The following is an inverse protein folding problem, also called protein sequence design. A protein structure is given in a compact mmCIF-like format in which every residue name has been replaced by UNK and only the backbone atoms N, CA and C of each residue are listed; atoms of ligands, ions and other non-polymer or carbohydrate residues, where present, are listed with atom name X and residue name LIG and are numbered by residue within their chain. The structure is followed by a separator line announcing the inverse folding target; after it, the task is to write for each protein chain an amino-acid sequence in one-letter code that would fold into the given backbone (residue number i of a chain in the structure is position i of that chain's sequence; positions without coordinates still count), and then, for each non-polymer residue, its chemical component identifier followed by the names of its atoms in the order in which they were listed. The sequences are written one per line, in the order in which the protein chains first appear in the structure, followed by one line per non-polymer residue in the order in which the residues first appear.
data_IF_183663928175
#
_entry.id   IF_183663928175
#
_cell.length_a   1.000
_cell.length_b   1.000
_cell.length_c   1.000
_cell.angle_alpha   90.00
_cell.angle_beta   90.00
_cell.angle_gamma   90.00
#
_symmetry.space_group_name_H-M   'P 1'
#
loop_
_entity.id
_entity.type
_entity.pdbx_description
1 polymer ?
#
# COMPACT_ATOMS: atom_id res chain seq x y z
N UNK A 1 15.31 -24.16 13.25
CA UNK A 1 15.16 -23.27 12.00
C UNK A 1 13.95 -23.15 10.61
N UNK A 2 13.97 -22.74 9.86
CA UNK A 2 12.86 -22.60 8.85
C UNK A 2 13.54 -22.49 7.40
N UNK A 3 13.64 -23.78 6.68
CA UNK A 3 13.95 -23.90 5.51
C UNK A 3 13.15 -23.55 3.81
N UNK A 4 13.84 -22.89 2.68
CA UNK A 4 13.07 -22.34 1.75
C UNK A 4 12.16 -23.35 1.35
N UNK A 5 11.16 -23.39 1.21
CA UNK A 5 10.46 -24.23 0.81
C UNK A 5 10.51 -24.37 -1.33
N UNK A 6 9.64 -22.93 -0.95
CA UNK A 6 9.12 -22.17 -2.70
C UNK A 6 9.76 -20.71 -2.70
N UNK A 7 10.15 -20.40 -4.03
CA UNK A 7 10.66 -19.31 -4.62
C UNK A 7 9.79 -19.46 -5.76
N UNK A 8 9.70 -18.04 -6.45
CA UNK A 8 8.68 -17.50 -7.35
C UNK A 8 8.39 -16.03 -8.17
N UNK A 9 7.55 -15.78 -8.39
CA UNK A 9 7.14 -14.17 -9.22
C UNK A 9 5.33 -14.81 -8.75
N UNK A 10 5.12 -13.86 -8.46
CA UNK A 10 3.35 -13.76 -8.89
C UNK A 10 3.57 -12.73 -10.39
N UNK A 11 2.17 -13.31 -10.76
CA UNK A 11 1.67 -13.09 -12.38
C UNK A 11 1.44 -11.49 -12.01
N UNK A 12 1.72 -10.56 -11.39
CA UNK A 12 2.20 -9.11 -10.92
C UNK A 12 3.67 -8.79 -11.87
N UNK A 13 4.68 -9.79 -11.65
CA UNK A 13 6.49 -9.76 -11.18
C UNK A 13 6.80 -9.84 -9.68
N UNK A 14 6.05 -9.58 -8.86
CA UNK A 14 6.11 -9.74 -7.54
C UNK A 14 7.27 -10.83 -7.05
N UNK A 15 8.53 -10.96 -6.88
CA UNK A 15 9.30 -11.75 -6.25
C UNK A 15 8.92 -12.52 -4.93
N UNK A 16 8.51 -13.61 -4.71
CA UNK A 16 7.50 -14.32 -3.39
C UNK A 16 8.83 -15.19 -3.06
N UNK A 17 8.77 -15.67 -1.67
CA UNK A 17 9.69 -16.37 -1.02
C UNK A 17 8.49 -17.26 -0.06
N UNK A 18 8.47 -18.46 0.63
CA UNK A 18 8.22 -19.20 1.48
C UNK A 18 8.96 -20.50 2.24
N UNK A 19 9.01 -20.31 3.25
CA UNK A 19 10.12 -20.82 4.51
C UNK A 19 8.73 -21.78 4.86
N UNK A 20 7.98 -22.63 4.79
CA UNK A 20 6.77 -23.38 4.98
C UNK A 20 6.01 -22.92 6.38
N UNK A 21 6.41 -21.69 6.80
CA UNK A 21 5.32 -21.05 7.74
C UNK A 21 4.76 -19.40 7.54
N UNK A 22 5.39 -18.48 6.58
CA UNK A 22 5.50 -17.30 6.25
C UNK A 22 5.58 -17.40 4.64
N UNK A 23 4.97 -16.79 3.80
CA UNK A 23 4.75 -16.24 2.64
C UNK A 23 5.60 -14.62 2.69
N UNK A 24 6.62 -14.45 1.62
CA UNK A 24 6.67 -12.87 1.62
C UNK A 24 7.27 -12.52 0.43
N UNK A 25 6.44 -11.40 0.43
CA UNK A 25 6.61 -10.65 -1.04
C UNK A 25 7.59 -9.75 -0.93
N UNK A 26 8.65 -9.18 -2.13
CA UNK A 26 9.83 -8.21 -2.27
C UNK A 26 8.77 -6.88 -2.34
N UNK A 27 9.04 -6.29 -2.33
CA UNK A 27 8.98 -4.59 -2.63
C UNK A 27 9.68 -3.95 -2.54
N UNK A 28 10.25 -3.50 -3.88
CA UNK A 28 11.57 -2.53 -4.17
C UNK A 28 11.01 -1.25 -4.28
N UNK A 29 9.91 -0.46 -4.66
CA UNK A 29 9.59 0.67 -4.39
C UNK A 29 8.46 0.88 -3.08
N UNK A 30 7.81 0.32 -2.89
CA UNK A 30 6.90 0.32 -1.63
C UNK A 30 7.80 -0.12 -0.69
N UNK A 31 6.97 -0.05 0.74
CA UNK A 31 8.27 -0.36 1.98
C UNK A 31 9.78 -0.27 2.01
N UNK A 32 10.46 0.82 1.41
CA UNK A 32 11.41 0.81 1.72
C UNK A 32 12.21 -0.53 1.09
N UNK A 33 12.35 -0.73 -0.15
CA UNK A 33 13.09 -1.97 -0.26
C UNK A 33 12.96 -3.63 0.22
N UNK A 34 11.78 -3.65 1.40
CA UNK A 34 11.82 -4.85 2.26
C UNK A 34 10.97 -5.93 1.87
N UNK A 35 11.42 -7.11 2.17
CA UNK A 35 10.29 -8.47 2.33
C UNK A 35 9.03 -7.99 3.33
N UNK A 36 7.93 -8.05 2.55
CA UNK A 36 6.80 -7.77 3.21
C UNK A 36 6.26 -9.52 3.42
N UNK A 37 5.90 -9.97 5.48
CA UNK A 37 4.90 -11.13 4.84
C UNK A 37 3.28 -11.07 4.35
N UNK A 38 3.01 -11.37 3.55
CA UNK A 38 1.82 -11.26 2.89
C UNK A 38 0.74 -12.87 3.17
N UNK A 39 1.53 -13.96 3.57
CA UNK A 39 0.09 -14.90 4.55
C UNK A 39 1.24 -15.74 5.55
N UNK A 40 0.89 -16.42 6.48
CA UNK A 40 1.15 -17.18 7.20
C UNK A 40 0.20 -18.45 7.65
N UNK A 41 0.93 -19.63 7.73
CA UNK A 41 -0.19 -20.52 7.07
C UNK A 41 -0.63 -21.03 8.77
N UNK A 42 0.04 -20.77 10.45
CA UNK A 42 -0.70 -21.11 11.41
C UNK A 42 -1.61 -19.70 11.90
N UNK A 43 -2.18 -18.76 10.81
CA UNK A 43 -3.52 -17.86 10.82
C UNK A 43 -4.49 -18.32 9.98
N UNK A 44 -4.00 -19.39 9.30
CA UNK A 44 -5.44 -20.44 7.86
C UNK A 44 -5.17 -21.62 8.43
N UNK A 45 -4.32 -22.38 9.27
CA UNK A 45 -4.49 -24.12 9.40
C UNK A 45 -5.92 -24.36 10.50
N UNK A 46 -6.34 -25.19 10.33
CA UNK A 46 -7.91 -25.82 10.79
C UNK A 46 -7.15 -26.68 11.97
N UNK A 47 -5.76 -27.59 11.69
CA UNK A 47 -5.32 -28.14 12.47
C UNK A 47 -3.94 -28.16 12.53
N UNK A 48 -3.13 -28.87 13.65
CA UNK A 48 -2.01 -28.46 13.38
C UNK A 48 -1.03 -29.26 12.63
N UNK A 49 -1.39 -30.35 12.33
CA UNK A 49 -1.14 -31.50 11.09
C UNK A 49 -1.46 -30.42 9.81
N UNK A 50 -2.24 -29.48 9.64
CA UNK A 50 -2.21 -28.82 8.17
C UNK A 50 -0.59 -28.55 7.77
N UNK A 51 -0.82 -28.76 6.39
CA UNK A 51 0.53 -28.12 5.77
C UNK A 51 -0.02 -27.35 4.76
N UNK A 52 0.81 -26.47 3.89
CA UNK A 52 0.31 -25.56 2.98
C UNK A 52 1.34 -25.76 1.90
N UNK A 53 1.42 -26.15 0.86
CA UNK A 53 1.75 -26.50 -0.34
C UNK A 53 1.97 -25.27 -0.89
N UNK A 54 2.62 -24.23 -1.16
CA UNK A 54 2.77 -22.71 -1.95
C UNK A 54 2.74 -23.88 -3.95
N UNK A 55 1.80 -22.68 -4.40
CA UNK A 55 1.91 -23.52 -5.68
C UNK A 55 2.30 -21.88 -6.47
N UNK A 56 1.84 -20.14 -5.80
CA UNK A 56 1.59 -19.19 -6.19
C UNK A 56 1.13 -18.57 -5.73
N UNK A 57 0.93 -17.63 -6.06
CA UNK A 57 0.21 -16.19 -5.53
C UNK A 57 -0.51 -15.19 -6.73
N UNK A 58 -1.40 -14.28 -6.32
CA UNK A 58 -1.83 -13.61 -7.42
C UNK A 58 -2.07 -12.26 -6.10
N UNK A 59 -1.13 -10.95 -6.29
CA UNK A 59 -1.25 -9.58 -5.20
C UNK A 59 -2.19 -8.92 -5.78
N UNK A 60 -2.65 -8.99 -7.36
CA UNK A 60 -4.24 -8.02 -7.42
C UNK A 60 -5.10 -8.88 -6.91
N UNK A 61 -5.28 -9.96 -6.78
CA UNK A 61 -6.69 -10.50 -6.21
C UNK A 61 -6.74 -11.07 -4.72
N UNK A 62 -5.33 -10.77 -4.03
CA UNK A 62 -4.78 -10.62 -2.77
C UNK A 62 -5.40 -12.48 -2.70
N UNK A 63 -4.42 -13.14 -3.40
CA UNK A 63 -4.70 -14.44 -3.51
C UNK A 63 -3.72 -15.53 -3.29
N UNK A 64 -2.84 -16.35 -2.61
CA UNK A 64 -2.56 -17.63 -2.35
C UNK A 64 -2.79 -18.57 -2.87
N UNK A 65 -2.55 -19.72 -3.97
CA UNK A 65 -2.46 -20.93 -4.09
C UNK A 65 -1.76 -21.79 -3.75
N UNK A 66 -2.43 -22.99 -2.95
CA UNK A 66 -1.59 -23.69 -2.32
C UNK A 66 -2.54 -25.69 -2.78
N UNK A 67 -1.87 -26.50 -1.96
CA UNK A 67 -2.26 -27.63 -1.93
C UNK A 67 -2.17 -27.77 -0.41
N UNK A 68 -3.45 -28.26 0.35
CA UNK A 68 -3.50 -28.31 1.40
C UNK A 68 -3.35 -29.80 1.93
N UNK A 69 -1.76 -30.34 2.84
CA UNK A 69 -1.44 -31.48 3.07
C UNK A 69 -1.71 -31.87 4.81
N UNK A 70 -1.85 -33.31 4.67
CA UNK A 70 -2.01 -33.46 6.26
C UNK A 70 -0.88 -34.67 6.75
N UNK A 71 -0.07 -34.97 5.84
CA UNK A 71 0.96 -35.99 5.33
C UNK A 71 2.24 -35.72 6.29
N UNK A 72 3.08 -36.45 6.73
CA UNK A 72 4.33 -35.97 7.75
C UNK A 72 4.86 -35.43 6.48
N UNK A 73 5.02 -35.86 5.07
CA UNK A 73 5.55 -35.54 4.36
C UNK A 73 5.58 -33.90 3.69
N UNK A 74 4.55 -33.23 4.49
CA UNK A 74 4.61 -32.02 4.08
C UNK A 74 4.30 -31.53 2.14
N UNK A 75 4.61 -32.18 1.35
CA UNK A 75 4.24 -32.26 -0.33
C UNK A 75 3.00 -33.23 -0.51
N UNK A 76 2.26 -32.62 -1.58
CA UNK A 76 1.16 -33.24 -2.10
C UNK A 76 1.55 -34.69 -2.60
N UNK A 77 0.08 -35.51 -2.51
CA UNK A 77 0.71 -37.58 -3.33
C UNK A 77 -0.08 -36.75 -4.80
N UNK A 78 0.81 -36.74 -5.74
CA UNK A 78 0.72 -36.73 -7.28
C UNK A 78 -0.95 -37.53 -7.78
N UNK A 79 -1.12 -38.45 -6.90
CA UNK A 79 -2.21 -39.27 -7.61
C UNK A 79 -3.06 -39.45 -5.69
N UNK A 80 -4.67 -39.51 -5.94
CA UNK A 80 -5.06 -38.64 -7.24
C UNK A 80 -5.12 -37.19 -7.36
N UNK A 81 -5.09 -36.36 -8.18
CA UNK A 81 -5.05 -35.33 -8.52
C UNK A 81 -4.93 -34.23 -7.27
N UNK A 82 -4.10 -33.23 -6.74
CA UNK A 82 -4.21 -32.78 -5.63
C UNK A 82 -5.21 -31.49 -6.23
N UNK A 83 -5.85 -31.27 -5.00
CA UNK A 83 -6.77 -30.15 -5.05
C UNK A 83 -6.24 -28.88 -4.69
N UNK A 84 -6.23 -27.70 -5.79
CA UNK A 84 -5.65 -26.78 -5.70
C UNK A 84 -6.60 -25.39 -4.19
N UNK A 85 -6.37 -25.15 -3.59
CA UNK A 85 -7.28 -24.18 -2.41
C UNK A 85 -6.58 -23.24 -2.63
N UNK A 86 -7.36 -21.87 -2.72
CA UNK A 86 -7.05 -20.78 -3.17
C UNK A 86 -7.47 -20.46 -1.54
N UNK A 87 -6.32 -19.55 -0.71
CA UNK A 87 -6.52 -18.42 0.45
C UNK A 87 -6.37 -17.33 0.35
N UNK A 88 -6.42 -16.17 1.04
CA UNK A 88 -6.80 -14.66 1.33
C UNK A 88 -5.32 -14.75 1.47
N UNK A 89 -4.51 -13.97 0.94
CA UNK A 89 -3.43 -12.90 1.39
C UNK A 89 -3.80 -12.05 2.54
N UNK A 90 -3.29 -11.82 3.53
CA UNK A 90 -3.03 -11.44 4.96
C UNK A 90 -1.58 -10.75 4.81
N UNK A 91 -1.78 -9.18 4.95
CA UNK A 91 -0.49 -8.21 5.74
C UNK A 91 -0.42 -8.39 7.22
N UNK A 92 0.64 -9.22 8.33
CA UNK A 92 0.49 -8.43 9.57
C UNK A 92 0.05 -7.46 10.27
N UNK A 93 -0.90 -7.15 10.76
CA UNK A 93 -1.00 -5.82 11.31
C UNK A 93 -1.33 -6.16 12.62
N UNK A 94 -0.43 -4.85 13.38
CA UNK A 94 -0.31 -4.79 14.92
C UNK A 94 -1.59 -4.58 15.64
N UNK A 95 -2.11 -5.42 15.95
CA UNK A 95 -3.36 -4.67 16.83
C UNK A 95 -3.48 -4.06 18.10
N UNK A 96 -4.19 -3.32 18.66
CA UNK A 96 -4.28 -2.42 19.47
C UNK A 96 -5.17 -3.34 20.04
N UNK A 97 -5.49 -3.49 21.49
CA UNK A 97 -6.35 -3.70 22.14
C UNK A 97 -7.59 -3.04 22.65
N UNK A 98 -7.10 -2.15 22.50
CA UNK A 98 -8.38 -0.79 22.50
C UNK A 98 -9.00 -0.44 21.05
N UNK A 99 -8.28 -1.49 19.89
CA UNK A 99 -8.61 -0.77 18.87
C UNK A 99 -9.65 -1.90 18.20
N UNK A 100 -11.19 -1.44 17.79
CA UNK A 100 -11.98 -2.07 17.06
C UNK A 100 -11.89 -2.95 15.84
N UNK A 101 -11.85 -4.22 15.36
CA UNK A 101 -11.82 -5.28 14.24
C UNK A 101 -11.62 -3.78 12.86
N UNK A 102 -12.87 -3.29 12.70
CA UNK A 102 -12.99 -2.52 11.86
C UNK A 102 -11.36 -1.79 11.72
N UNK A 103 -11.00 -1.25 12.52
CA UNK A 103 -9.47 -0.63 12.46
C UNK A 103 -8.28 -1.71 11.66
N UNK A 104 -7.81 -2.94 12.13
CA UNK A 104 -7.56 -3.83 12.19
C UNK A 104 -7.66 -4.00 10.71
N UNK A 105 -9.17 -4.08 9.91
CA UNK A 105 -9.46 -4.27 8.41
C UNK A 105 -8.95 -3.31 7.69
N UNK A 106 -9.00 -1.72 8.19
CA UNK A 106 -8.74 -0.56 7.56
C UNK A 106 -6.93 -0.60 7.34
N UNK A 107 -6.58 -0.94 8.52
CA UNK A 107 -4.84 -1.24 8.21
C UNK A 107 -4.05 -1.85 7.32
N UNK A 108 -5.16 -3.31 6.90
CA UNK A 108 -4.95 -4.08 6.47
C UNK A 108 -5.23 -4.02 5.18
N UNK A 109 -6.36 -3.13 4.51
CA UNK A 109 -6.78 -2.49 3.52
C UNK A 109 -5.47 -1.67 3.36
N UNK A 110 -5.37 -0.77 3.96
CA UNK A 110 -4.24 0.36 3.65
C UNK A 110 -3.08 -0.16 3.11
N UNK A 111 -2.63 -1.37 3.83
CA UNK A 111 -1.14 -1.98 3.49
C UNK A 111 -1.25 -2.77 1.80
N UNK A 112 -2.93 -3.30 1.60
CA UNK A 112 -3.00 -3.55 -0.24
C UNK A 112 -3.02 -2.45 -0.56
N UNK A 113 -3.58 -1.20 -0.37
CA UNK A 113 -3.55 -0.30 -1.59
C UNK A 113 -2.10 0.27 -1.93
N UNK A 114 -0.95 0.19 -0.67
CA UNK A 114 0.46 0.63 -0.61
C UNK A 114 0.93 -0.67 -2.13
N UNK A 115 0.40 -1.52 -1.70
CA UNK A 115 1.03 -2.43 -3.15
C UNK A 115 0.53 -2.36 -4.15
N UNK A 116 -0.55 -1.99 -4.64
CA UNK A 116 -1.08 -2.02 -5.63
C UNK A 116 -0.64 -0.49 -6.35
N UNK A 117 0.00 0.46 -5.40
CA UNK A 117 0.13 1.97 -5.84
C UNK A 117 2.02 1.46 -6.70
N UNK A 118 2.39 0.40 -6.08
CA UNK A 118 3.80 -0.15 -7.07
C UNK A 118 3.21 -1.12 -8.22
N UNK A 119 2.44 -1.90 -8.79
CA UNK A 119 2.24 -1.93 -9.63
C UNK A 119 1.72 -1.17 -10.68
N UNK A 120 0.76 0.08 -10.33
CA UNK A 120 0.80 1.09 -11.14
C UNK A 120 1.73 1.79 -11.41
N UNK A 121 2.59 2.16 -12.21
CA UNK A 121 4.02 3.20 -12.78
C UNK A 121 3.28 4.11 -13.58
N UNK A 122 2.97 5.50 -12.33
CA UNK A 122 3.24 6.97 -13.22
C UNK A 122 1.70 7.42 -12.97
N UNK A 123 1.17 8.34 -12.09
CA UNK A 123 0.07 9.32 -11.76
C UNK A 123 -0.64 9.28 -10.56
N UNK A 124 -1.94 9.78 -10.58
CA UNK A 124 -2.96 9.37 -9.74
C UNK A 124 -3.29 8.40 -9.90
N UNK A 125 -3.31 7.52 -9.26
CA UNK A 125 -4.33 6.34 -9.52
C UNK A 125 -5.55 6.03 -8.36
N UNK A 126 -6.36 4.80 -9.35
CA UNK A 126 -7.12 4.48 -8.53
C UNK A 126 -7.38 3.78 -7.23
N UNK A 127 -5.81 3.07 -7.09
CA UNK A 127 -5.24 3.09 -5.45
C UNK A 127 -5.24 3.94 -4.97
N UNK A 128 -4.49 5.35 -5.37
CA UNK A 128 -4.27 6.25 -4.28
C UNK A 128 -5.51 6.87 -3.94
N UNK A 129 -6.71 6.73 -4.80
CA UNK A 129 -7.95 7.37 -4.15
C UNK A 129 -8.65 6.44 -3.22
N UNK A 130 -8.83 5.01 -3.02
CA UNK A 130 -8.73 4.12 -2.47
C UNK A 130 -7.75 4.29 -1.40
N UNK A 131 -6.69 4.48 -0.79
CA UNK A 131 -6.07 4.71 0.26
C UNK A 131 -6.19 6.28 0.75
N UNK A 132 -6.45 7.27 0.11
CA UNK A 132 -7.20 8.14 0.79
C UNK A 132 -7.90 8.01 1.31
N UNK A 133 -9.10 7.74 0.68
CA UNK A 133 -10.46 7.28 1.52
C UNK A 133 -10.48 6.29 2.87
N UNK A 134 -9.44 5.17 2.80
CA UNK A 134 -9.12 4.41 3.99
C UNK A 134 -8.29 5.50 5.18
N UNK A 135 -7.56 6.60 4.46
CA UNK A 135 -6.51 6.86 5.30
C UNK A 135 -7.87 8.24 6.19
N UNK A 136 -8.91 8.52 5.53
CA UNK A 136 -9.84 9.43 6.00
C UNK A 136 -10.60 9.05 7.02
N UNK A 137 -10.92 7.78 7.04
CA UNK A 137 -11.18 6.95 7.66
C UNK A 137 -10.33 7.16 9.15
N UNK A 138 -9.16 6.10 9.01
CA UNK A 138 -8.47 6.31 10.13
C UNK A 138 -8.07 7.52 11.03
N UNK A 139 -8.14 8.54 10.19
CA UNK A 139 -7.98 10.27 10.55
C UNK A 139 -9.12 10.60 11.69
N UNK A 140 -10.22 10.33 10.96
CA UNK A 140 -11.51 10.00 11.85
C UNK A 140 -11.77 9.47 13.26
N UNK A 141 -11.44 8.17 13.09
CA UNK A 141 -11.12 7.44 13.73
C UNK A 141 -9.92 7.88 15.14
N UNK A 142 -8.77 8.63 14.61
CA UNK A 142 -7.58 8.72 15.35
C UNK A 142 -8.04 10.23 16.30
N UNK A 143 -8.93 11.19 15.55
CA UNK A 143 -9.44 12.44 15.98
C UNK A 143 -10.61 11.99 16.70
N UNK A 144 -11.42 10.89 16.99
CA UNK A 144 -12.20 10.25 17.94
C UNK A 144 -11.66 9.74 19.65
N UNK A 145 -10.31 9.07 19.13
CA UNK A 145 -9.66 8.37 20.06
C UNK A 145 -8.59 9.33 20.63
N UNK A 146 -8.22 10.41 20.51
CA UNK A 146 -7.66 11.52 20.47
C UNK A 146 -6.32 11.49 20.12
N UNK A 147 -5.86 10.52 19.68
CA UNK A 147 -4.67 10.17 18.69
C UNK A 147 -4.24 11.10 17.62
N UNK A 148 -4.27 11.97 18.23
CA UNK A 148 -3.58 13.51 17.27
C UNK A 148 -2.21 12.99 16.77
N UNK A 149 -1.42 12.61 17.08
CA UNK A 149 0.01 12.60 16.37
C UNK A 149 -0.14 11.79 15.65
N UNK A 150 -0.79 10.51 15.75
CA UNK A 150 -1.18 9.05 14.88
C UNK A 150 -2.12 9.86 13.59
N UNK A 151 -2.95 10.80 13.75
CA UNK A 151 -3.73 11.11 12.66
C UNK A 151 -3.25 12.24 12.07
N UNK A 152 -1.65 13.31 12.32
CA UNK A 152 -1.16 13.58 11.37
C UNK A 152 -0.01 13.07 10.48
N UNK A 153 0.70 12.08 10.77
CA UNK A 153 1.36 11.12 10.28
C UNK A 153 0.27 10.50 8.77
N UNK A 154 -1.03 10.30 9.50
CA UNK A 154 -1.84 10.06 8.01
C UNK A 154 -1.89 10.81 7.50
N UNK A 155 -2.65 11.81 7.69
CA UNK A 155 -2.85 13.11 6.86
C UNK A 155 -1.41 13.83 6.08
N UNK A 156 -0.05 12.92 6.55
CA UNK A 156 0.98 13.35 5.63
C UNK A 156 0.98 12.49 4.96
N UNK A 157 0.80 10.98 4.60
CA UNK A 157 0.59 10.23 3.56
C UNK A 157 -0.69 10.49 2.77
N UNK A 158 -1.69 11.17 3.39
CA UNK A 158 -2.64 11.54 1.97
C UNK A 158 -2.23 12.17 0.59
N UNK A 159 -2.45 11.24 -1.11
CA UNK A 159 -1.85 11.86 -2.47
C UNK A 159 -2.40 12.90 -2.59
N UNK A 160 -4.03 13.20 -2.54
CA UNK A 160 -5.10 13.76 -2.82
C UNK A 160 -4.98 14.78 -2.26
N UNK A 161 -4.92 16.67 -3.00
CA UNK A 161 -5.00 17.59 -2.11
C UNK A 161 -6.55 17.63 -1.36
N UNK A 162 -7.46 17.21 -2.07
CA UNK A 162 -8.90 17.35 -2.04
C UNK A 162 -9.11 15.97 -0.47
N UNK A 163 -8.16 15.10 -0.95
CA UNK A 163 -8.51 14.67 0.29
C UNK A 163 -8.04 14.98 1.69
N UNK A 164 -6.48 16.02 1.52
CA UNK A 164 -5.89 16.90 2.29
C UNK A 164 -6.66 17.91 3.18
N UNK A 165 -7.70 18.72 2.40
CA UNK A 165 -8.43 19.71 2.76
C UNK A 165 -9.81 19.03 3.35
N UNK A 166 -10.13 17.63 2.93
CA UNK A 166 -11.32 17.08 3.83
C UNK A 166 -10.45 16.47 5.59
N UNK A 167 -8.91 16.16 5.67
CA UNK A 167 -8.63 16.02 6.39
C UNK A 167 -8.72 17.22 7.89
N UNK A 168 -8.36 18.50 7.17
CA UNK A 168 -8.56 19.46 7.59
C UNK A 168 -9.78 19.98 8.30
N UNK A 169 -10.51 19.98 7.17
CA UNK A 169 -12.27 20.38 7.72
C UNK A 169 -12.91 19.22 8.70
N UNK A 170 -12.08 18.08 8.74
CA UNK A 170 -12.37 16.88 10.42
C UNK A 170 -11.68 17.47 11.18
N UNK A 171 -11.04 17.60 11.54
CA UNK A 171 -10.02 18.39 12.55
C UNK A 171 -10.59 20.02 13.05
N UNK A 172 -10.71 21.03 12.22
CA UNK A 172 -11.73 21.86 12.74
C UNK A 172 -13.23 21.93 13.34
N UNK A 173 -13.74 20.96 12.56
CA UNK A 173 -14.59 20.63 12.82
C UNK A 173 -14.83 19.65 14.21
N UNK A 174 -13.87 18.98 14.48
CA UNK A 174 -13.53 18.37 15.99
C UNK A 174 -13.08 19.19 16.94
N UNK A 175 -13.02 20.41 16.45
CA UNK A 175 -12.35 21.93 17.24
C UNK A 175 -10.86 20.81 18.12
N UNK A 176 -10.14 20.01 17.27
CA UNK A 176 -8.47 19.86 17.49
C UNK A 176 -7.88 20.42 16.66
N UNK A 177 -7.64 22.75 17.59
CA UNK A 177 -7.10 23.15 16.85
C UNK A 177 -5.58 23.49 16.60
N UNK A 178 -5.04 22.26 17.07
CA UNK A 178 -3.71 22.54 17.19
C UNK A 178 -3.34 21.32 16.05
N UNK A 179 -4.00 20.12 15.72
CA UNK A 179 -4.09 19.21 14.91
C UNK A 179 -4.49 19.83 13.47
N UNK A 180 -5.16 20.73 13.30
CA UNK A 180 -5.85 21.78 12.46
C UNK A 180 -4.53 22.24 11.72
N UNK A 181 -3.98 23.45 12.46
CA UNK A 181 -2.83 24.33 12.15
C UNK A 181 -1.97 23.55 11.36
N UNK A 182 -1.39 22.16 12.03
CA UNK A 182 -0.23 21.67 11.23
C UNK A 182 -1.17 20.91 10.15
N UNK A 183 -1.62 20.28 9.75
CA UNK A 183 -2.40 20.16 9.03
C UNK A 183 -2.75 21.06 7.93
N UNK A 184 -2.89 22.30 7.97
CA UNK A 184 -3.03 23.55 7.13
C UNK A 184 -1.52 24.13 6.91
N UNK A 185 -0.88 23.43 7.34
CA UNK A 185 0.62 23.88 7.17
C UNK A 185 0.97 22.71 6.15
N UNK A 186 0.79 21.54 5.91
CA UNK A 186 0.99 20.26 4.91
C UNK A 186 0.03 20.84 3.51
N UNK A 187 -1.10 21.38 3.99
CA UNK A 187 -1.54 22.09 2.80
C UNK A 187 -0.83 23.27 2.09
N UNK A 188 -0.73 23.97 3.02
CA UNK A 188 0.09 25.24 2.17
C UNK A 188 1.97 24.59 1.68
N UNK A 189 1.87 23.96 2.07
CA UNK A 189 3.51 23.19 1.52
C UNK A 189 3.23 22.75 0.16
N UNK A 190 2.23 21.98 0.45
CA UNK A 190 1.83 21.31 -0.79
C UNK A 190 1.50 21.99 -2.15
N UNK A 191 0.98 23.04 -1.62
CA UNK A 191 0.43 24.46 -2.85
C UNK A 191 1.65 24.68 -3.04
N UNK A 192 2.20 25.16 -2.31
CA UNK A 192 3.73 25.96 -2.18
C UNK A 192 4.63 25.32 -4.16
N UNK A 193 4.89 24.19 -3.68
CA UNK A 193 5.51 23.12 -4.53
C UNK A 193 5.02 22.92 -5.68
N UNK A 194 3.54 23.12 -5.79
CA UNK A 194 2.57 22.63 -7.06
C UNK A 194 2.94 23.98 -7.89
N UNK A 195 2.57 25.26 -6.91
CA UNK A 195 2.84 26.70 -7.60
C UNK A 195 4.20 26.96 -8.56
N UNK A 196 5.61 25.73 -7.36
CA UNK A 196 6.84 26.29 -8.45
C UNK A 196 6.84 25.32 -9.21
N UNK A 197 6.59 23.81 -9.13
CA UNK A 197 6.54 23.34 -10.51
C UNK A 197 6.04 24.13 -11.59
N UNK A 198 5.10 24.43 -11.56
CA UNK A 198 3.77 25.07 -12.57
C UNK A 198 4.82 26.25 -13.02
N UNK A 199 5.58 27.27 -12.32
CA UNK A 199 6.20 28.32 -12.56
C UNK A 199 7.53 27.74 -13.35
N UNK A 200 7.63 26.84 -13.13
CA UNK A 200 10.05 26.38 -13.51
C UNK A 200 9.23 25.55 -15.16
N UNK A 201 7.59 25.14 -15.33
CA UNK A 201 7.10 24.52 -16.41
C UNK A 201 6.94 25.74 -17.64
N UNK A 202 6.80 26.99 -17.11
CA UNK A 202 6.26 27.67 -17.99
C UNK A 202 7.37 28.70 -18.09
N UNK A 203 8.23 28.68 -17.19
CA UNK A 203 9.57 29.56 -17.28
C UNK A 203 10.10 28.74 -18.78
N UNK A 204 10.06 27.22 -18.50
CA UNK A 204 10.80 26.33 -19.96
C UNK A 204 10.27 26.36 -21.09
N UNK A 205 8.73 27.00 -21.05
CA UNK A 205 7.76 26.62 -22.00
C UNK A 205 8.29 27.94 -23.02
N UNK A 206 8.67 29.43 -22.05
CA UNK A 206 8.68 30.37 -22.54
C UNK A 206 9.93 30.82 -23.11
N UNK A 207 11.42 30.22 -22.50
CA UNK A 207 12.76 30.14 -22.92
C UNK A 207 12.42 29.13 -24.72
N UNK A 208 12.09 28.03 -24.43
CA UNK A 208 11.64 27.37 -25.71
C UNK A 208 10.87 28.20 -26.65
N UNK A 209 10.56 29.28 -26.77
CA UNK A 209 9.84 29.92 -27.93
C UNK A 209 10.57 30.86 -27.88
N UNK A 210 11.43 31.76 -27.01
CA UNK A 210 12.16 32.51 -27.67
C UNK A 210 13.27 32.23 -28.41
N UNK A 211 13.70 31.08 -27.93
CA UNK A 211 14.83 30.17 -29.19
C UNK A 211 14.35 29.91 -30.31
N UNK A 212 13.55 29.34 -30.33
CA UNK A 212 12.79 29.59 -31.61
C UNK A 212 12.68 30.52 -32.29
N UNK A 213 11.90 31.84 -31.50
CA UNK A 213 12.18 32.75 -32.85
C UNK A 213 13.29 33.63 -33.53
N UNK A 214 14.28 33.37 -32.98
CA UNK A 214 15.65 33.63 -33.21
C UNK A 214 16.05 32.88 -34.79
N UNK A 215 15.23 31.58 -35.43
CA UNK A 215 15.53 31.47 -36.47
C UNK A 215 15.23 31.68 -38.01
N UNK A 216 14.27 32.61 -37.91
CA UNK A 216 13.31 32.89 -38.48
C UNK A 216 13.73 34.79 -38.92
N UNK A 217 14.74 35.16 -38.36
CA UNK A 217 14.95 36.68 -38.59
C UNK A 217 16.14 36.85 -39.07
N UNK A 218 17.02 36.36 -39.47
CA UNK A 218 18.27 36.64 -40.70
C UNK A 218 18.49 36.14 -41.77
N UNK A 219 17.14 36.74 -42.92
CA UNK A 219 17.45 36.93 -44.44
C UNK A 219 17.03 38.36 -45.00
N UNK A 220 17.84 39.28 -44.97
CA UNK A 220 18.21 40.46 -45.97
C UNK A 220 19.73 40.44 -46.43
#
# INVERSE_FOLDING_TARGET
ESELEWLGFSDDGVLASWDGETLRGYFPESFGGSWVPLFTASAARKAETEHHYVIGLDISAREVFCVITRSKAHFPQVYPRPIITTLPLLVPVVRNDAEDDNAAAMHQGLMFHRLDRQSNAVGITQADVEMDKTLLRLIQGCIRGDRLEAALSYASELNLQRSLQGALKLAVGSKKRNLGERISALLNNRESVVQAVNMEKENNANANIFSRKRVYGSTQ
#
